data_IF_477771390970
#
_entry.id   IF_477771390970
#
_cell.length_a   1.000
_cell.length_b   1.000
_cell.length_c   1.000
_cell.angle_alpha   90.00
_cell.angle_beta   90.00
_cell.angle_gamma   90.00
#
_symmetry.space_group_name_H-M   'P 1'
#
loop_
_entity.id
_entity.type
_entity.pdbx_description
1 polymer ?
#
# COMPACT_ATOMS: atom_id res chain seq x y z
N UNK A 1 20.55 -7.47 26.39
CA UNK A 1 21.86 -7.02 25.42
C UNK A 1 21.81 -7.37 24.07
N UNK A 2 20.94 -8.06 23.98
CA UNK A 2 20.40 -8.57 22.36
C UNK A 2 19.62 -7.32 21.54
N UNK A 3 18.84 -6.99 22.46
CA UNK A 3 18.13 -5.83 21.84
C UNK A 3 18.43 -4.42 21.56
N UNK A 4 19.64 -4.25 22.38
CA UNK A 4 20.30 -3.02 22.05
C UNK A 4 21.33 -2.83 21.05
N UNK A 5 22.01 -3.87 20.33
CA UNK A 5 22.80 -4.40 19.19
C UNK A 5 22.24 -4.03 17.98
N UNK A 6 21.37 -4.35 18.07
CA UNK A 6 20.38 -4.27 16.94
C UNK A 6 19.75 -2.81 16.28
N UNK A 7 19.27 -2.24 17.09
CA UNK A 7 19.23 -0.88 16.88
C UNK A 7 20.56 0.39 16.73
N UNK A 8 21.50 0.02 17.40
CA UNK A 8 23.07 0.56 17.05
C UNK A 8 23.06 -0.10 15.27
N UNK A 9 23.10 -0.80 14.64
CA UNK A 9 23.31 -1.31 13.43
C UNK A 9 22.48 -0.50 12.90
N UNK A 10 21.25 -0.56 13.01
CA UNK A 10 20.32 0.49 12.01
C UNK A 10 20.49 2.03 11.98
N UNK A 11 20.89 2.43 13.13
CA UNK A 11 21.38 3.62 12.84
C UNK A 11 22.47 4.07 12.57
N UNK A 12 23.28 2.91 12.08
CA UNK A 12 24.71 3.10 11.55
C UNK A 12 24.49 2.99 10.33
N UNK A 13 23.60 2.14 9.79
CA UNK A 13 22.85 2.28 8.46
C UNK A 13 22.53 3.36 7.57
N UNK A 14 21.35 3.87 8.81
CA UNK A 14 20.72 4.96 8.36
C UNK A 14 21.86 6.39 7.91
N UNK A 15 22.82 6.47 9.01
CA UNK A 15 24.36 7.47 8.63
C UNK A 15 24.81 7.56 7.78
N UNK A 16 25.24 6.16 6.77
CA UNK A 16 26.21 5.46 5.72
C UNK A 16 25.66 5.62 4.67
N UNK A 17 24.51 5.64 4.70
CA UNK A 17 23.44 5.87 3.36
C UNK A 17 23.39 7.86 2.95
N UNK A 18 23.42 8.63 4.18
CA UNK A 18 23.50 10.00 4.15
C UNK A 18 24.85 10.65 3.57
N UNK A 19 26.11 9.45 4.21
CA UNK A 19 27.77 10.36 3.96
C UNK A 19 27.59 10.03 2.39
N UNK A 20 27.27 8.54 1.60
CA UNK A 20 27.29 8.58 0.32
C UNK A 20 26.57 8.74 -0.74
N UNK A 21 25.83 10.36 -0.47
CA UNK A 21 25.39 10.71 -1.39
C UNK A 21 25.85 12.42 -1.50
N UNK A 22 27.08 12.61 -0.55
CA UNK A 22 27.83 13.50 -0.79
C UNK A 22 28.95 13.89 -1.02
N UNK A 23 29.76 12.44 -1.54
CA UNK A 23 31.30 12.02 -1.98
C UNK A 23 31.18 11.84 -3.47
N UNK A 24 29.97 12.17 -4.26
CA UNK A 24 30.07 12.14 -6.09
C UNK A 24 30.23 13.30 -6.43
N UNK A 25 30.35 14.57 -6.13
CA UNK A 25 30.46 15.40 -6.72
C UNK A 25 31.50 16.11 -7.20
N UNK A 26 32.61 15.62 -6.82
CA UNK A 26 33.61 16.18 -7.30
C UNK A 26 34.90 15.46 -7.55
N UNK A 27 34.86 14.93 -8.73
CA UNK A 27 36.13 14.65 -9.43
C UNK A 27 35.68 14.94 -11.19
N UNK A 28 36.52 15.15 -11.72
CA UNK A 28 36.90 15.87 -12.94
C UNK A 28 35.32 16.81 -13.83
N UNK A 29 36.46 18.08 -14.27
CA UNK A 29 36.62 18.45 -15.17
C UNK A 29 37.38 20.02 -15.29
N UNK A 30 38.12 19.66 -15.16
CA UNK A 30 39.44 20.66 -15.80
C UNK A 30 39.49 21.06 -17.36
N UNK A 31 38.78 22.00 -17.48
CA UNK A 31 38.73 22.86 -19.34
C UNK A 31 38.39 24.04 -18.78
N UNK A 32 39.03 24.97 -19.61
CA UNK A 32 38.89 26.14 -19.48
C UNK A 32 37.79 26.88 -20.63
N UNK A 33 36.87 27.31 -19.98
CA UNK A 33 35.97 28.25 -20.36
C UNK A 33 35.66 29.30 -19.78
N UNK A 34 36.48 30.68 -20.38
CA UNK A 34 36.21 32.26 -20.08
C UNK A 34 34.33 32.19 -19.97
N UNK A 35 33.98 32.44 -18.56
CA UNK A 35 32.56 33.06 -18.45
C UNK A 35 33.05 34.14 -18.75
N UNK A 36 31.91 34.83 -19.75
CA UNK A 36 31.05 35.83 -19.99
C UNK A 36 29.81 35.81 -18.54
N UNK A 37 30.69 36.93 -17.89
CA UNK A 37 29.95 37.37 -16.53
C UNK A 37 28.82 38.48 -17.33
N UNK A 38 27.72 37.67 -17.10
CA UNK A 38 26.19 38.42 -17.59
C UNK A 38 25.82 38.48 -15.74
N UNK A 39 26.64 39.54 -14.85
CA UNK A 39 25.90 39.72 -13.25
C UNK A 39 24.47 39.80 -13.77
N UNK A 40 23.63 39.27 -13.65
CA UNK A 40 22.24 39.46 -13.29
C UNK A 40 22.71 39.88 -11.32
N UNK A 41 22.29 41.17 -10.63
CA UNK A 41 22.66 41.24 -9.36
C UNK A 41 20.61 40.49 -9.07
N UNK A 42 20.61 39.33 -8.51
CA UNK A 42 19.82 38.91 -7.86
C UNK A 42 20.74 39.31 -6.52
N UNK A 43 19.43 40.05 -5.47
CA UNK A 43 19.75 40.12 -4.19
C UNK A 43 19.78 39.35 -3.36
N UNK A 44 20.90 38.23 -2.06
CA UNK A 44 20.45 37.61 -1.52
C UNK A 44 19.17 36.99 -1.19
N UNK A 45 18.81 38.03 -0.62
CA UNK A 45 17.47 38.09 -0.20
C UNK A 45 16.25 37.22 -1.35
N UNK A 46 16.37 37.47 -2.66
CA UNK A 46 15.38 36.28 -3.81
C UNK A 46 15.88 34.88 -4.09
N UNK A 47 16.95 34.72 -3.59
CA UNK A 47 18.03 33.55 -3.34
C UNK A 47 17.46 32.88 -2.33
N UNK A 48 17.34 33.60 -1.34
CA UNK A 48 17.08 32.68 0.04
C UNK A 48 15.58 32.81 0.06
N UNK A 49 14.47 33.71 -1.06
CA UNK A 49 13.10 33.01 -0.86
C UNK A 49 12.64 32.37 -1.77
N UNK A 50 13.96 32.19 -2.93
CA UNK A 50 13.57 30.86 -4.02
C UNK A 50 13.63 29.38 -2.93
N UNK A 51 14.70 29.52 -2.32
CA UNK A 51 15.13 27.98 -1.40
C UNK A 51 14.40 27.75 -0.56
N UNK A 52 13.32 28.90 0.32
CA UNK A 52 12.78 28.53 1.16
C UNK A 52 11.00 28.05 0.86
N UNK A 53 10.92 28.59 -0.70
CA UNK A 53 9.53 28.39 -1.30
C UNK A 53 10.05 26.78 -2.20
N UNK A 54 11.08 26.28 -2.67
CA UNK A 54 11.46 24.80 -2.78
C UNK A 54 11.46 23.90 -1.55
N UNK A 55 11.49 24.32 -0.41
CA UNK A 55 12.08 23.93 0.83
C UNK A 55 10.51 23.41 1.27
N UNK A 56 9.51 23.91 1.07
CA UNK A 56 7.81 24.00 1.28
C UNK A 56 7.00 23.00 0.37
N UNK A 57 7.44 23.21 -0.92
CA UNK A 57 7.10 22.00 -2.33
C UNK A 57 7.47 21.22 -1.58
N UNK A 58 8.54 20.60 -0.87
CA UNK A 58 9.13 19.61 -0.88
C UNK A 58 8.62 18.66 0.27
N UNK A 59 7.88 19.38 1.32
CA UNK A 59 7.66 19.17 2.74
C UNK A 59 6.59 17.99 2.19
N UNK A 60 5.45 18.69 1.43
CA UNK A 60 3.79 17.43 1.14
C UNK A 60 4.29 16.81 0.31
N UNK A 61 5.06 16.62 -0.28
CA UNK A 61 5.46 15.60 -1.18
C UNK A 61 6.33 14.33 -0.66
N UNK A 62 7.01 14.81 0.32
CA UNK A 62 7.95 14.31 1.17
C UNK A 62 6.33 13.36 2.32
N UNK A 63 5.40 14.32 2.65
CA UNK A 63 4.81 14.11 3.91
C UNK A 63 3.93 12.62 3.22
N UNK A 64 3.52 12.93 1.96
CA UNK A 64 2.71 11.67 1.20
C UNK A 64 3.79 10.48 1.02
N UNK A 65 4.91 10.52 0.95
CA UNK A 65 5.69 9.05 0.84
C UNK A 65 5.94 8.85 1.83
N UNK A 66 5.92 9.57 3.17
CA UNK A 66 6.09 9.17 4.70
C UNK A 66 5.30 7.97 5.35
N UNK A 67 3.90 8.65 4.74
CA UNK A 67 2.88 8.32 5.18
C UNK A 67 2.87 6.63 4.15
N UNK A 68 2.91 6.62 3.07
CA UNK A 68 2.91 5.34 2.51
C UNK A 68 3.87 4.61 3.24
N UNK A 69 5.01 4.84 3.29
CA UNK A 69 6.27 4.17 4.27
C UNK A 69 5.61 4.01 5.59
N UNK A 70 5.12 4.55 6.05
CA UNK A 70 4.31 4.17 7.41
C UNK A 70 3.56 3.40 7.45
N UNK A 71 2.80 2.80 6.39
CA UNK A 71 1.89 2.13 6.24
C UNK A 71 2.48 0.84 5.46
N UNK A 72 3.45 0.59 4.72
CA UNK A 72 4.00 -0.12 4.15
C UNK A 72 4.69 -0.99 5.33
N UNK A 73 5.58 -0.40 6.27
CA UNK A 73 6.65 -0.77 6.88
C UNK A 73 5.32 -1.16 8.10
N UNK A 74 3.95 -1.00 8.70
CA UNK A 74 3.43 -1.82 9.41
C UNK A 74 2.73 -2.84 8.83
N UNK A 75 2.21 -2.64 7.51
CA UNK A 75 2.13 -4.20 7.13
C UNK A 75 2.68 -4.98 6.91
N UNK A 76 4.21 -4.85 7.13
CA UNK A 76 5.60 -6.35 6.76
C UNK A 76 5.48 -6.21 8.33
N UNK A 77 5.76 -5.55 9.33
CA UNK A 77 6.01 -6.11 10.67
C UNK A 77 4.59 -6.71 11.24
N UNK A 78 3.23 -6.52 10.63
CA UNK A 78 2.38 -7.07 11.24
C UNK A 78 2.42 -9.00 10.72
N UNK A 79 2.86 -9.21 9.24
CA UNK A 79 3.26 -10.08 8.41
C UNK A 79 4.21 -10.94 8.83
N UNK A 80 5.43 -10.05 9.62
CA UNK A 80 6.74 -10.66 10.03
C UNK A 80 6.62 -11.54 11.47
N UNK A 81 5.55 -11.49 12.02
CA UNK A 81 4.91 -11.67 13.39
C UNK A 81 4.85 -13.34 13.36
N UNK A 82 4.18 -13.61 12.26
CA UNK A 82 3.91 -14.97 11.82
C UNK A 82 5.13 -15.94 11.65
N UNK A 83 5.37 -17.03 12.03
CA UNK A 83 6.28 -18.20 11.66
C UNK A 83 5.94 -18.58 9.87
N UNK A 84 4.82 -19.27 10.40
CA UNK A 84 4.64 -19.91 9.02
C UNK A 84 3.16 -19.36 8.46
N UNK A 85 2.85 -19.47 7.40
CA UNK A 85 1.64 -19.03 6.60
C UNK A 85 0.74 -20.27 6.19
N UNK A 86 -0.28 -20.88 6.62
CA UNK A 86 -1.01 -21.90 6.76
C UNK A 86 -2.21 -21.70 5.54
N UNK A 87 -1.81 -21.84 4.19
CA UNK A 87 -2.43 -21.23 3.00
C UNK A 87 -4.10 -22.26 2.59
N UNK A 88 -3.98 -23.19 2.70
CA UNK A 88 -4.60 -24.56 2.60
C UNK A 88 -4.57 -25.59 3.28
N UNK A 89 -5.73 -26.11 3.80
CA UNK A 89 -5.93 -27.11 4.36
C UNK A 89 -6.82 -28.80 3.70
N UNK A 90 -6.07 -29.52 3.77
CA UNK A 90 -6.46 -30.96 3.32
C UNK A 90 -7.30 -31.92 4.31
N UNK A 91 -8.30 -31.92 4.12
CA UNK A 91 -8.57 -33.53 4.74
C UNK A 91 -8.78 -34.46 3.70
N UNK A 92 -8.71 -35.83 4.54
CA UNK A 92 -8.73 -36.43 3.41
C UNK A 92 -8.54 -38.13 4.35
N UNK A 93 -9.21 -39.18 3.99
CA UNK A 93 -8.88 -40.94 4.45
C UNK A 93 -8.19 -41.34 3.18
N UNK A 94 -7.14 -41.79 3.83
CA UNK A 94 -6.40 -43.06 2.97
C UNK A 94 -6.58 -44.82 3.91
N UNK A 95 -7.25 -45.15 2.90
CA UNK A 95 -7.41 -46.82 2.92
C UNK A 95 -6.35 -47.44 2.28
N UNK A 96 -5.36 -48.23 2.86
CA UNK A 96 -4.54 -49.11 2.67
C UNK A 96 -4.86 -50.94 2.74
N UNK A 97 -4.32 -51.32 2.17
CA UNK A 97 -4.33 -53.06 2.66
C UNK A 97 -3.13 -53.60 2.43
N UNK A 98 -2.18 -54.09 3.62
CA UNK A 98 -1.20 -54.87 3.46
C UNK A 98 -1.65 -56.33 3.96
N UNK A 99 -0.56 -57.60 3.12
CA UNK A 99 -1.06 -58.81 2.81
C UNK A 99 0.48 -59.14 3.39
N UNK A 100 0.59 -60.55 4.36
CA UNK A 100 1.67 -61.06 4.40
C UNK A 100 1.42 -62.38 3.94
N UNK A 101 1.94 -62.87 2.75
CA UNK A 101 2.40 -64.04 1.89
C UNK A 101 3.92 -65.13 2.71
N UNK A 102 3.28 -66.07 4.00
CA UNK A 102 4.06 -66.99 3.77
C UNK A 102 4.38 -67.47 2.37
N UNK A 103 6.38 -67.33 2.51
CA UNK A 103 6.88 -68.49 1.38
C UNK A 103 7.08 -69.35 1.23
N UNK A 104 6.49 -70.17 2.33
CA UNK A 104 6.58 -71.62 2.68
C UNK A 104 6.00 -72.42 2.18
N UNK A 105 5.91 -72.96 0.83
CA UNK A 105 4.71 -73.21 0.01
C UNK A 105 3.59 -74.88 0.46
N UNK A 106 3.61 -75.15 1.65
CA UNK A 106 3.19 -76.16 2.70
C UNK A 106 2.21 -75.82 3.44
N UNK A 107 1.84 -74.67 3.52
CA UNK A 107 0.51 -74.05 4.43
C UNK A 107 -0.16 -73.34 3.64
N UNK A 108 -1.41 -73.83 2.97
CA UNK A 108 -2.55 -72.95 2.36
C UNK A 108 -3.05 -72.02 3.50
N UNK A 109 -2.97 -71.47 4.58
CA UNK A 109 -3.64 -70.86 5.59
C UNK A 109 -2.65 -70.07 6.72
N UNK A 110 -1.89 -69.65 6.29
CA UNK A 110 -0.65 -68.73 6.68
C UNK A 110 -1.08 -67.34 6.27
N UNK A 111 -2.09 -67.02 5.89
CA UNK A 111 -2.15 -65.37 5.75
C UNK A 111 -2.87 -64.38 6.32
N UNK A 112 -2.13 -63.35 6.42
CA UNK A 112 -2.70 -62.36 7.02
C UNK A 112 -2.91 -61.00 6.43
N UNK A 113 -3.75 -60.28 6.33
CA UNK A 113 -4.08 -59.05 5.94
C UNK A 113 -4.79 -57.75 6.87
N UNK A 114 -4.21 -56.55 6.58
CA UNK A 114 -4.58 -55.61 7.51
C UNK A 114 -4.80 -54.32 6.53
N UNK A 115 -5.78 -54.16 7.12
CA UNK A 115 -6.84 -52.80 6.59
C UNK A 115 -6.46 -51.86 7.41
N UNK A 116 -6.00 -50.73 6.58
CA UNK A 116 -6.05 -49.69 7.84
C UNK A 116 -6.23 -48.54 6.96
N UNK A 117 -7.71 -47.95 7.73
CA UNK A 117 -7.82 -46.25 7.42
C UNK A 117 -7.14 -45.48 8.48
N UNK A 118 -6.96 -44.24 7.61
CA UNK A 118 -6.34 -43.12 8.39
C UNK A 118 -6.92 -41.96 7.62
N UNK A 119 -7.71 -41.21 8.81
CA UNK A 119 -8.24 -40.04 8.21
C UNK A 119 -6.88 -38.86 8.91
N UNK A 120 -6.67 -38.04 7.87
CA UNK A 120 -5.56 -37.25 7.78
C UNK A 120 -5.60 -35.71 7.76
N UNK A 121 -5.24 -34.88 8.00
CA UNK A 121 -4.95 -33.67 7.79
C UNK A 121 -3.99 -32.97 7.09
N UNK A 122 -3.52 -32.75 6.36
CA UNK A 122 -2.75 -31.89 5.60
C UNK A 122 -2.44 -30.40 5.65
N UNK A 123 -1.61 -29.76 6.16
CA UNK A 123 -1.31 -28.24 5.77
C UNK A 123 -0.39 -27.91 4.80
N UNK A 124 -0.76 -27.11 4.17
CA UNK A 124 0.48 -26.18 2.77
C UNK A 124 0.35 -24.96 3.04
N UNK A 125 1.52 -24.54 3.34
CA UNK A 125 1.61 -23.01 3.17
C UNK A 125 3.51 -22.58 2.97
N UNK A 126 3.59 -21.69 3.89
CA UNK A 126 4.93 -21.18 3.27
C UNK A 126 5.42 -20.04 4.44
N UNK A 127 6.73 -20.53 5.05
CA UNK A 127 7.53 -19.89 5.97
C UNK A 127 7.65 -18.75 5.58
N UNK A 128 7.23 -17.59 6.59
CA UNK A 128 7.28 -15.92 6.44
C UNK A 128 9.03 -15.81 6.18
N UNK A 129 9.87 -16.57 6.90
CA UNK A 129 11.14 -16.60 6.38
C UNK A 129 11.83 -16.67 5.34
N UNK A 130 11.22 -17.59 4.14
CA UNK A 130 11.08 -17.46 3.05
C UNK A 130 10.47 -16.93 2.11
N UNK A 131 10.07 -15.32 2.60
CA UNK A 131 9.55 -14.56 1.67
C UNK A 131 10.53 -13.24 2.48
N UNK A 132 10.57 -12.59 0.77
CA UNK A 132 11.12 -11.41 1.29
C UNK A 132 10.81 -9.89 0.64
N UNK A 133 10.59 -9.08 1.76
CA UNK A 133 9.82 -7.56 2.16
C UNK A 133 10.78 -6.63 1.82
N UNK A 134 10.39 -5.82 0.89
CA UNK A 134 11.11 -4.24 0.63
C UNK A 134 10.03 -2.88 0.00
N UNK A 135 10.75 -2.24 0.97
CA UNK A 135 9.43 -1.07 0.32
C UNK A 135 10.23 -0.37 -0.42
N UNK A 136 9.17 -0.22 -1.74
CA UNK A 136 10.24 0.64 -2.71
C UNK A 136 10.04 2.62 -2.37
N UNK A 137 10.68 3.08 -3.60
CA UNK A 137 11.22 4.10 -3.33
C UNK A 137 9.41 5.28 -3.48
N UNK A 138 8.66 4.20 -4.28
CA UNK A 138 7.02 4.96 -4.58
C UNK A 138 6.26 5.01 -2.80
N UNK A 139 6.74 4.21 -1.96
CA UNK A 139 6.10 3.40 -0.78
C UNK A 139 5.29 2.19 -1.20
N UNK A 140 5.44 1.64 -2.54
CA UNK A 140 4.85 0.27 -2.83
C UNK A 140 5.69 -0.99 -1.93
N UNK A 141 4.86 -2.14 -1.81
CA UNK A 141 5.48 -2.97 -0.76
C UNK A 141 6.00 -4.19 -1.84
N UNK A 142 7.18 -4.46 -2.15
CA UNK A 142 7.86 -5.70 -2.80
C UNK A 142 7.42 -6.98 -2.20
N UNK A 143 6.90 -7.73 -2.85
CA UNK A 143 6.84 -9.45 -1.90
C UNK A 143 7.72 -10.09 -2.75
N UNK A 144 8.90 -10.90 -2.40
CA UNK A 144 9.17 -12.07 -3.23
C UNK A 144 9.30 -13.03 -2.49
N UNK A 145 9.12 -14.09 -3.29
CA UNK A 145 8.92 -15.87 -2.63
C UNK A 145 9.14 -16.71 -4.23
N UNK A 146 9.99 -17.50 -3.94
CA UNK A 146 9.66 -19.26 -4.83
C UNK A 146 8.41 -19.81 -4.46
N UNK A 147 7.51 -20.01 -5.61
CA UNK A 147 6.84 -20.45 -5.47
C UNK A 147 6.98 -22.41 -4.94
N UNK A 148 8.22 -22.94 -5.28
CA UNK A 148 8.81 -23.91 -4.89
C UNK A 148 8.60 -24.14 -3.25
N UNK A 149 9.16 -22.92 -2.52
CA UNK A 149 9.17 -23.01 -1.36
C UNK A 149 7.72 -23.09 -0.30
N UNK A 150 6.26 -22.94 -1.19
CA UNK A 150 4.82 -23.24 -1.10
C UNK A 150 5.48 -24.99 -0.46
N UNK A 151 5.02 -25.21 0.95
CA UNK A 151 5.07 -26.66 1.03
C UNK A 151 4.17 -27.33 1.94
N UNK A 152 4.40 -28.58 2.06
CA UNK A 152 3.42 -28.98 3.38
C UNK A 152 4.31 -28.84 4.84
N UNK A 153 3.58 -28.10 5.31
CA UNK A 153 4.18 -27.33 6.99
C UNK A 153 3.80 -28.88 7.72
N UNK A 154 2.75 -29.15 7.67
CA UNK A 154 2.64 -30.11 8.77
C UNK A 154 1.57 -31.18 8.49
N UNK A 155 1.66 -32.37 8.54
CA UNK A 155 0.73 -33.53 8.61
C UNK A 155 0.21 -34.13 9.84
N UNK A 156 -1.17 -34.09 9.72
CA UNK A 156 -1.73 -35.33 11.46
C UNK A 156 -3.13 -35.83 11.00
N UNK A 157 -2.63 -36.92 11.71
CA UNK A 157 -3.32 -38.05 12.01
C UNK A 157 -4.92 -37.77 12.99
N UNK A 158 -5.74 -37.57 12.05
CA UNK A 158 -7.07 -37.06 13.02
C UNK A 158 -7.61 -38.40 13.92
N UNK A 159 -7.60 -39.62 12.93
CA UNK A 159 -8.13 -40.97 13.55
C UNK A 159 -7.36 -42.09 12.74
N UNK A 160 -7.41 -43.39 13.07
CA UNK A 160 -6.97 -44.52 12.47
C UNK A 160 -7.69 -45.47 13.13
N UNK A 161 -8.43 -46.22 12.05
CA UNK A 161 -9.21 -47.36 12.34
C UNK A 161 -8.21 -48.59 11.42
N UNK A 162 -8.32 -49.81 12.44
CA UNK A 162 -7.62 -50.92 11.58
C UNK A 162 -8.52 -52.11 12.20
N UNK A 163 -8.99 -52.73 10.56
CA UNK A 163 -9.01 -54.08 10.98
C UNK A 163 -7.94 -55.71 10.22
N UNK A 164 -7.97 -56.74 10.92
CA UNK A 164 -7.06 -57.68 10.70
C UNK A 164 -7.66 -59.02 10.33
N UNK A 165 -7.81 -59.49 9.11
CA UNK A 165 -8.27 -60.90 9.04
C UNK A 165 -7.08 -61.46 8.75
N UNK A 166 -7.04 -63.30 9.60
CA UNK A 166 -5.64 -63.80 9.48
C UNK A 166 -6.74 -65.17 9.47
N UNK A 167 -5.73 -66.26 8.16
CA UNK A 167 -6.16 -67.72 8.19
C UNK A 167 -5.74 -67.85 9.58
N UNK A 168 -6.35 -69.13 10.08
CA UNK A 168 -6.30 -70.34 11.28
C UNK A 168 -4.73 -70.58 11.68
N UNK A 169 -3.33 -69.77 10.95
CA UNK A 169 -1.82 -70.24 11.17
C UNK A 169 -1.56 -69.08 11.00
N UNK A 170 -2.17 -67.86 10.60
CA UNK A 170 -1.64 -66.40 10.54
C UNK A 170 -1.60 -66.03 11.43
N UNK A 171 -0.20 -65.33 11.42
CA UNK A 171 0.69 -64.69 12.53
C UNK A 171 -0.22 -62.86 12.61
N UNK A 172 -0.85 -62.46 13.83
CA UNK A 172 -0.96 -61.20 13.96
C UNK A 172 -0.13 -60.52 13.63
N UNK A 173 -0.29 -58.96 12.95
CA UNK A 173 0.28 -57.85 12.90
C UNK A 173 1.01 -57.37 13.99
N UNK A 174 2.14 -57.26 14.86
CA UNK A 174 2.86 -56.69 15.89
C UNK A 174 2.66 -55.16 15.54
N UNK A 175 2.44 -54.80 17.18
CA UNK A 175 2.44 -53.15 17.26
C UNK A 175 3.58 -51.98 16.40
N UNK A 176 4.70 -52.95 16.30
CA UNK A 176 5.34 -52.31 15.51
C UNK A 176 5.34 -52.20 14.24
N UNK A 177 5.24 -53.40 13.46
CA UNK A 177 4.51 -53.30 12.30
C UNK A 177 3.36 -52.78 11.26
N UNK A 178 2.55 -52.47 12.49
CA UNK A 178 1.57 -51.66 12.13
C UNK A 178 2.00 -49.98 12.88
N UNK A 179 2.71 -49.37 13.58
CA UNK A 179 3.29 -48.02 13.29
C UNK A 179 4.12 -48.07 12.10
N UNK A 180 4.91 -48.98 11.59
CA UNK A 180 5.81 -49.06 10.36
C UNK A 180 4.78 -48.68 9.10
N UNK A 181 3.83 -49.63 9.34
CA UNK A 181 2.72 -49.15 8.09
C UNK A 181 2.24 -47.68 8.26
N UNK A 182 2.05 -47.56 9.34
CA UNK A 182 1.07 -46.02 9.23
C UNK A 182 2.14 -45.04 8.44
N UNK A 183 3.53 -45.07 9.48
CA UNK A 183 4.67 -43.86 8.85
C UNK A 183 4.99 -44.04 7.60
N UNK A 184 4.76 -45.25 7.24
CA UNK A 184 4.67 -45.32 5.35
C UNK A 184 4.21 -45.15 4.05
N UNK A 185 2.85 -44.97 4.86
CA UNK A 185 1.25 -44.23 4.38
C UNK A 185 1.84 -42.78 4.54
N UNK A 186 1.89 -42.37 5.81
CA UNK A 186 2.25 -40.12 5.87
C UNK A 186 3.25 -40.07 4.98
N UNK A 187 4.58 -41.15 4.70
CA UNK A 187 5.27 -40.44 3.86
C UNK A 187 5.06 -40.56 2.15
N UNK A 188 3.56 -41.82 2.00
CA UNK A 188 3.54 -41.77 0.46
C UNK A 188 2.39 -40.27 0.17
N UNK A 189 1.30 -40.42 1.79
CA UNK A 189 0.44 -38.94 1.21
C UNK A 189 1.51 -37.71 1.30
N UNK A 190 2.12 -37.18 1.98
CA UNK A 190 3.19 -36.08 1.84
C UNK A 190 4.20 -36.57 0.13
N UNK A 191 4.39 -37.31 -0.30
CA UNK A 191 4.99 -37.10 -1.32
C UNK A 191 3.66 -37.04 -2.33
N UNK A 192 2.19 -37.64 -2.12
CA UNK A 192 1.46 -37.33 -3.21
C UNK A 192 0.94 -36.21 -3.48
N UNK A 193 0.75 -35.05 -1.97
CA UNK A 193 0.08 -33.82 -2.04
C UNK A 193 1.27 -33.03 -2.44
N UNK A 194 2.90 -32.97 -1.81
CA UNK A 194 3.65 -32.04 -1.98
C UNK A 194 4.03 -32.23 -3.66
N UNK A 195 3.81 -33.03 -4.35
CA UNK A 195 4.27 -32.81 -5.73
C UNK A 195 3.00 -32.76 -6.41
N UNK A 196 1.88 -32.58 -6.25
CA UNK A 196 0.60 -32.03 -6.52
C UNK A 196 0.39 -30.37 -6.93
N UNK A 197 0.89 -30.13 -8.32
CA UNK A 197 1.03 -28.93 -8.82
C UNK A 197 -0.63 -28.25 -8.75
N UNK A 198 -1.39 -28.75 -8.25
CA UNK A 198 -3.21 -28.16 -8.40
C UNK A 198 -3.37 -27.90 -6.43
N UNK A 199 -2.77 -28.28 -5.96
CA UNK A 199 -2.94 -28.18 -4.44
C UNK A 199 -1.62 -26.93 -4.01
N UNK A 200 -0.62 -27.16 -4.74
CA UNK A 200 0.63 -25.54 -4.78
C UNK A 200 0.09 -24.38 -5.28
N UNK A 201 -0.33 -24.84 -6.81
CA UNK A 201 -1.18 -23.47 -7.24
C UNK A 201 -1.94 -22.81 -6.50
N UNK A 202 -3.07 -23.67 -6.03
CA UNK A 202 -4.34 -23.20 -4.86
C UNK A 202 -3.45 -21.87 -3.98
N UNK A 203 -2.45 -23.15 -2.84
CA UNK A 203 -1.50 -22.18 -2.13
C UNK A 203 -1.29 -21.04 -2.65
N UNK A 204 -0.11 -20.89 -3.84
CA UNK A 204 0.18 -19.38 -4.29
C UNK A 204 -0.99 -18.63 -4.59
N UNK A 205 -2.48 -18.75 -5.07
CA UNK A 205 -3.37 -17.77 -5.18
C UNK A 205 -3.89 -17.05 -4.10
N UNK A 206 -3.59 -18.33 -2.88
CA UNK A 206 -4.49 -18.01 -1.59
C UNK A 206 -3.54 -17.07 -0.93
N UNK A 207 -2.03 -17.14 -0.85
CA UNK A 207 -1.00 -16.24 -0.85
C UNK A 207 -1.02 -14.98 -1.35
N UNK A 208 -1.14 -15.15 -2.54
CA UNK A 208 -0.97 -14.08 -3.47
C UNK A 208 -2.76 -12.68 -3.17
N UNK A 209 -3.76 -13.67 -2.67
CA UNK A 209 -4.72 -13.14 -2.42
C UNK A 209 -5.12 -11.85 -0.74
N UNK A 210 -4.29 -13.27 -0.29
CA UNK A 210 -4.16 -12.86 1.39
C UNK A 210 -2.95 -11.50 1.51
N UNK A 211 -1.82 -11.32 0.72
CA UNK A 211 -1.32 -9.81 0.92
C UNK A 211 -2.16 -9.03 0.13
N UNK A 212 -2.72 -9.04 -0.81
CA UNK A 212 -4.18 -8.07 -0.83
C UNK A 212 -4.82 -7.43 -0.54
N UNK A 213 -5.38 -8.56 0.38
CA UNK A 213 -6.43 -8.07 1.66
C UNK A 213 -5.64 -7.45 2.79
N UNK A 214 -4.74 -7.93 2.68
CA UNK A 214 -3.81 -7.10 3.85
C UNK A 214 -3.46 -5.81 3.20
N UNK A 215 -2.99 -5.54 2.25
CA UNK A 215 -2.70 -4.36 1.29
C UNK A 215 -3.61 -3.10 1.60
N UNK A 216 -4.84 -4.14 1.49
CA UNK A 216 -6.33 -2.95 1.36
C UNK A 216 -6.54 -2.70 2.82
N UNK A 217 -6.15 -3.63 4.21
CA UNK A 217 -6.43 -3.20 5.54
C UNK A 217 -6.00 -2.52 6.26
N UNK A 218 -4.25 -2.12 6.01
CA UNK A 218 -3.35 -1.35 5.87
C UNK A 218 -3.31 -0.03 5.25
N UNK A 219 -4.38 -0.22 4.52
CA UNK A 219 -4.34 0.85 3.28
C UNK A 219 -3.81 1.48 2.64
N UNK A 220 -1.96 0.47 2.29
CA UNK A 220 -0.79 0.55 1.50
C UNK A 220 -1.10 1.30 -0.30
N UNK A 221 -0.25 1.88 -0.70
CA UNK A 221 -0.08 2.63 -1.83
C UNK A 221 -0.13 1.42 -3.04
N UNK A 222 0.66 0.72 -2.51
CA UNK A 222 0.57 -0.54 -4.07
C UNK A 222 1.17 -1.87 -3.09
N UNK A 223 1.09 -3.00 -4.15
CA UNK A 223 1.87 -4.60 -3.78
C UNK A 223 2.57 -4.56 -4.82
N UNK A 224 3.86 -4.97 -5.11
CA UNK A 224 4.41 -5.75 -6.34
C UNK A 224 4.77 -7.10 -5.66
N UNK A 225 4.22 -8.19 -6.19
CA UNK A 225 4.23 -9.69 -5.98
C UNK A 225 4.87 -10.31 -7.38
N UNK A 226 6.53 -10.57 -6.57
CA UNK A 226 7.33 -11.39 -7.94
C UNK A 226 7.25 -10.47 -8.57
N UNK A 227 7.19 -9.10 -9.14
CA UNK A 227 7.85 -8.15 -10.03
C UNK A 227 6.20 -7.46 -10.49
N UNK A 228 5.38 -7.71 -9.99
CA UNK A 228 3.80 -7.95 -10.97
C UNK A 228 3.21 -6.40 -10.03
N UNK A 229 3.27 -5.50 -10.16
CA UNK A 229 2.73 -4.24 -9.43
C UNK A 229 1.24 -3.84 -9.44
N UNK A 230 1.02 -3.95 -8.56
CA UNK A 230 -0.75 -3.39 -8.42
C UNK A 230 -1.04 -2.45 -7.11
N UNK A 231 -1.50 -1.63 -7.89
CA UNK A 231 -1.43 -0.13 -7.18
C UNK A 231 -3.02 -0.39 -6.22
N UNK A 232 -3.37 -0.08 -4.93
CA UNK A 232 -4.42 -0.77 -4.40
C UNK A 232 -5.26 0.50 -3.81
N UNK A 233 -4.16 1.76 -3.57
CA UNK A 233 -4.92 2.80 -3.15
C UNK A 233 -4.40 4.11 -3.52
N UNK A 234 -5.36 4.52 -4.12
CA UNK A 234 -4.43 5.76 -5.54
C UNK A 234 -4.76 7.23 -4.40
N UNK A 235 -5.33 7.29 -3.75
CA UNK A 235 -5.27 8.64 -2.22
C UNK A 235 -3.72 9.06 -2.42
N UNK A 236 -2.67 8.40 -2.78
CA UNK A 236 -1.50 8.85 -2.54
C UNK A 236 -0.31 8.96 -3.93
N UNK A 237 -1.48 8.99 -4.97
CA UNK A 237 -1.13 9.51 -6.54
C UNK A 237 -1.01 10.86 -6.25
N UNK A 238 0.28 11.49 -6.35
CA UNK A 238 0.59 12.99 -6.21
C UNK A 238 1.42 13.21 -7.37
N UNK A 239 0.46 14.22 -7.88
CA UNK A 239 1.75 15.11 -9.53
C UNK A 239 1.08 16.81 -8.73
N UNK A 240 3.04 17.01 -9.03
CA UNK A 240 3.29 18.42 -8.96
C UNK A 240 3.13 19.34 -10.14
N UNK A 241 2.45 20.19 -10.05
CA UNK A 241 2.38 21.16 -11.06
C UNK A 241 3.47 22.88 -10.47
N UNK A 242 3.27 22.58 -9.63
CA UNK A 242 4.12 24.11 -8.64
C UNK A 242 4.97 25.09 -10.04
N UNK A 243 5.57 24.59 -10.91
CA UNK A 243 6.29 25.39 -11.83
C UNK A 243 5.48 26.03 -12.46
N UNK A 244 4.90 25.83 -12.96
CA UNK A 244 3.29 26.62 -13.34
C UNK A 244 2.78 27.64 -13.14
N UNK A 245 3.15 28.77 -14.12
CA UNK A 245 2.71 30.47 -13.82
C UNK A 245 1.37 30.76 -14.10
N UNK A 246 0.71 31.17 -12.99
CA UNK A 246 -0.58 31.92 -12.94
C UNK A 246 -0.44 33.45 -12.14
N UNK A 247 -0.78 34.00 -13.64
CA UNK A 247 -0.92 35.41 -13.61
C UNK A 247 -0.75 35.98 -12.35
N UNK A 248 -1.48 36.29 -11.30
CA UNK A 248 -1.60 37.57 -10.57
C UNK A 248 -1.83 36.38 -8.97
N UNK A 249 -1.79 35.26 -8.93
CA UNK A 249 -1.06 34.28 -7.70
C UNK A 249 0.46 34.37 -7.71
N UNK A 250 0.92 35.21 -7.09
CA UNK A 250 2.60 35.53 -7.29
C UNK A 250 2.89 36.33 -5.72
N UNK A 251 1.88 36.90 -4.70
CA UNK A 251 2.08 37.56 -3.70
C UNK A 251 2.35 36.42 -2.24
N UNK A 252 3.50 36.18 -1.90
CA UNK A 252 4.04 35.27 -0.22
C UNK A 252 3.06 35.33 0.35
N UNK A 253 2.09 33.99 0.50
CA UNK A 253 1.06 33.28 2.24
C UNK A 253 2.11 33.68 2.96
N UNK A 254 1.73 34.33 4.08
CA UNK A 254 3.02 34.17 5.20
C UNK A 254 2.09 32.94 5.96
N UNK A 255 2.64 31.51 6.54
CA UNK A 255 2.54 30.51 6.83
C UNK A 255 1.78 30.48 8.47
N UNK A 256 2.20 31.37 9.29
CA UNK A 256 1.45 32.43 10.64
C UNK A 256 0.35 32.62 10.27
N UNK A 257 -0.20 33.14 8.63
CA UNK A 257 -0.95 33.88 8.51
C UNK A 257 -2.65 32.44 8.01
N UNK A 258 -2.22 31.82 8.25
CA UNK A 258 -3.20 30.51 7.43
C UNK A 258 -4.57 30.15 8.83
N UNK A 259 -5.45 30.44 8.45
CA UNK A 259 -6.65 30.41 9.53
C UNK A 259 -7.43 29.32 8.91
N UNK A 260 -7.42 29.31 7.47
CA UNK A 260 -8.63 28.27 6.74
C UNK A 260 -7.90 27.63 5.88
N UNK A 261 -8.45 26.43 5.74
CA UNK A 261 -8.66 25.52 4.76
C UNK A 261 -9.80 25.12 4.03
N UNK A 262 -9.53 25.65 2.92
CA UNK A 262 -11.03 26.07 1.60
C UNK A 262 -11.26 25.13 0.94
N UNK A 263 -12.70 24.56 1.05
CA UNK A 263 -13.23 23.15 0.39
C UNK A 263 -13.75 24.20 -0.67
N UNK A 264 -13.12 24.15 -2.42
CA UNK A 264 -14.23 24.06 -3.00
C UNK A 264 -14.63 22.61 -4.08
N UNK A 265 -15.55 22.98 -4.60
CA UNK A 265 -15.79 22.53 -6.17
C UNK A 265 -15.91 22.76 -7.28
N UNK A 266 -15.19 22.26 -8.13
CA UNK A 266 -15.10 22.53 -9.72
C UNK A 266 -16.61 23.02 -10.56
N UNK A 267 -17.67 22.54 -10.20
CA UNK A 267 -18.98 22.76 -10.47
C UNK A 267 -18.57 22.51 -12.17
N UNK A 268 -17.81 21.42 -12.81
CA UNK A 268 -17.63 21.00 -14.26
C UNK A 268 -17.64 19.71 -14.09
N UNK A 269 -18.69 19.19 -14.30
CA UNK A 269 -19.52 17.57 -14.18
C UNK A 269 -18.03 16.41 -15.13
N UNK A 270 -17.69 15.93 -14.42
CA UNK A 270 -16.72 14.60 -15.14
C UNK A 270 -15.26 15.69 -16.07
N UNK A 271 -14.98 16.86 -15.45
CA UNK A 271 -13.60 17.36 -15.63
C UNK A 271 -12.77 17.47 -14.70
N UNK A 272 -11.83 16.38 -14.85
CA UNK A 272 -10.40 16.05 -14.11
C UNK A 272 -9.27 17.22 -13.52
N UNK A 273 -8.88 16.82 -12.61
CA UNK A 273 -7.75 18.14 -12.17
C UNK A 273 -6.73 18.47 -13.10
N UNK A 274 -6.39 17.77 -14.02
CA UNK A 274 -5.27 17.85 -14.57
C UNK A 274 -5.85 18.56 -15.82
N UNK A 275 -7.42 18.58 -16.23
CA UNK A 275 -7.89 19.32 -17.36
C UNK A 275 -8.11 20.69 -17.01
N UNK A 276 -8.46 21.00 -15.53
CA UNK A 276 -8.17 22.40 -14.78
C UNK A 276 -7.12 23.13 -15.11
N UNK A 277 -6.07 22.01 -14.36
CA UNK A 277 -4.48 22.48 -14.39
C UNK A 277 -4.46 23.37 -15.93
N UNK A 278 -4.50 22.80 -16.84
CA UNK A 278 -4.34 23.08 -18.12
C UNK A 278 -5.20 24.04 -18.55
N UNK A 279 -6.31 24.53 -18.21
CA UNK A 279 -7.08 25.58 -18.63
C UNK A 279 -6.30 26.70 -18.06
N UNK A 280 -5.80 26.65 -16.84
CA UNK A 280 -5.30 27.59 -15.49
C UNK A 280 -4.29 28.15 -16.37
N UNK A 281 -3.00 27.31 -17.15
CA UNK A 281 -2.13 27.53 -17.65
C UNK A 281 -2.11 28.14 -19.78
N UNK A 282 -3.67 28.61 -19.90
CA UNK A 282 -3.96 29.12 -20.97
C UNK A 282 -4.03 30.48 -21.26
N UNK A 283 -3.31 30.94 -21.79
CA UNK A 283 -2.67 32.48 -22.07
C UNK A 283 -4.51 33.07 -22.28
N UNK A 284 -5.05 32.86 -22.42
CA UNK A 284 -6.37 32.76 -22.72
C UNK A 284 -7.37 32.87 -21.42
N UNK A 285 -6.67 32.27 -20.06
CA UNK A 285 -7.44 32.22 -18.80
C UNK A 285 -7.62 33.32 -18.28
N UNK A 286 -8.74 34.33 -18.64
CA UNK A 286 -8.76 35.66 -17.79
C UNK A 286 -8.83 36.30 -16.88
N UNK A 287 -9.23 35.05 -16.39
CA UNK A 287 -9.36 34.63 -14.57
C UNK A 287 -8.70 33.68 -14.33
N UNK A 288 -7.81 34.21 -13.40
CA UNK A 288 -6.76 33.13 -13.11
C UNK A 288 -6.88 33.08 -11.55
N UNK A 289 -8.27 32.47 -11.16
CA UNK A 289 -8.42 31.71 -10.26
C UNK A 289 -8.07 30.33 -9.45
N UNK A 290 -7.01 30.32 -8.82
CA UNK A 290 -6.00 28.74 -8.83
C UNK A 290 -6.43 28.91 -7.21
N UNK A 291 -6.46 27.32 -6.71
CA UNK A 291 -6.18 26.43 -5.74
C UNK A 291 -5.04 26.14 -5.58
N UNK A 292 -4.43 25.83 -4.26
CA UNK A 292 -3.11 25.05 -4.21
C UNK A 292 -3.37 24.15 -4.77
N UNK A 293 -4.47 23.31 -4.29
CA UNK A 293 -4.37 21.86 -4.88
C UNK A 293 -6.08 21.06 -5.80
N UNK A 294 -5.73 20.48 -6.82
CA UNK A 294 -6.87 20.16 -7.26
C UNK A 294 -7.06 18.12 -7.23
N UNK A 295 -7.92 17.84 -6.89
CA UNK A 295 -8.32 16.53 -6.52
C UNK A 295 -9.14 16.12 -7.10
N UNK A 296 -9.03 14.63 -7.67
CA UNK A 296 -9.75 14.07 -8.55
C UNK A 296 -9.71 12.54 -8.36
N UNK A 297 -10.39 11.62 -8.50
CA UNK A 297 -10.14 9.75 -8.27
C UNK A 297 -8.69 9.55 -8.58
N UNK A 298 -8.40 10.08 -9.93
CA UNK A 298 -6.83 9.81 -10.19
C UNK A 298 -5.76 10.22 -9.01
N UNK A 299 -6.18 11.10 -8.19
CA UNK A 299 -4.76 11.36 -7.21
C UNK A 299 -5.09 12.93 -6.72
N UNK A 300 -3.90 13.62 -6.36
CA UNK A 300 -3.48 14.77 -5.71
C UNK A 300 -3.06 15.53 -6.51
N UNK A 301 -3.02 16.44 -7.10
CA UNK A 301 -2.53 17.43 -7.97
C UNK A 301 -2.13 18.97 -7.08
N UNK A 302 -0.75 19.46 -7.16
CA UNK A 302 -0.64 20.13 -6.81
C UNK A 302 -0.40 21.67 -7.87
N UNK A 303 -1.50 22.52 -7.58
CA UNK A 303 -1.09 23.61 -8.85
C UNK A 303 -0.39 24.74 -8.10
N UNK A 304 -0.98 24.89 -6.75
CA UNK A 304 0.51 26.42 -5.93
C UNK A 304 0.85 25.71 -5.19
N UNK A 305 2.08 26.69 -4.63
CA UNK A 305 2.79 26.23 -3.45
C UNK A 305 1.98 26.91 -2.47
N UNK A 306 2.18 25.83 -1.13
CA UNK A 306 0.80 26.55 0.01
C UNK A 306 1.99 27.86 0.92
N UNK A 307 2.91 28.41 0.70
CA UNK A 307 3.45 29.83 0.54
C UNK A 307 3.37 31.00 -0.22
N UNK A 308 2.47 30.45 -1.45
CA UNK A 308 1.70 31.58 -2.48
C UNK A 308 0.11 32.52 -2.30
N UNK A 309 0.07 32.98 -2.04
CA UNK A 309 -1.47 33.79 -1.93
C UNK A 309 -2.31 32.89 -2.97
N UNK A 310 -3.32 32.19 -3.15
CA UNK A 310 -4.40 31.69 -4.18
C UNK A 310 -5.68 32.73 -3.99
N UNK A 311 -6.22 32.73 -5.42
CA UNK A 311 -7.05 33.66 -5.88
C UNK A 311 -8.42 32.84 -5.86
N UNK A 312 -9.39 32.37 -5.03
CA UNK A 312 -10.13 31.43 -4.91
C UNK A 312 -11.96 32.07 -4.14
N UNK A 313 -11.32 32.85 -2.57
CA UNK A 313 -12.05 32.66 -1.52
C UNK A 313 -12.40 34.41 -1.47
N UNK A 314 -12.05 35.18 -1.89
CA UNK A 314 -12.29 36.67 -2.36
C UNK A 314 -11.07 37.10 -1.19
N UNK A 315 -11.00 38.62 -1.36
CA UNK A 315 -10.24 39.38 -0.66
C UNK A 315 -10.04 39.12 0.89
N UNK A 316 -10.68 39.05 1.54
CA UNK A 316 -10.90 39.01 2.48
C UNK A 316 -9.64 37.48 3.13
N UNK A 317 -10.30 36.61 2.33
CA UNK A 317 -9.95 35.09 2.91
C UNK A 317 -8.33 34.61 1.83
N UNK A 318 -7.84 35.24 1.27
CA UNK A 318 -7.28 35.03 -0.23
C UNK A 318 -5.83 34.84 0.71
N UNK A 319 -5.42 35.36 1.48
CA UNK A 319 -4.25 35.84 2.30
C UNK A 319 -3.83 35.24 3.58
N UNK A 320 -5.09 34.79 4.17
CA UNK A 320 -5.41 33.40 5.66
C UNK A 320 -5.31 32.22 5.10
N UNK A 321 -5.78 31.89 3.69
CA UNK A 321 -6.35 29.90 3.65
C UNK A 321 -4.94 29.51 2.78
N UNK A 322 -5.22 28.52 2.73
CA UNK A 322 -4.75 27.21 1.42
C UNK A 322 -5.94 26.99 1.11
N UNK A 323 -6.26 26.79 -0.34
CA UNK A 323 -7.51 26.20 -0.97
C UNK A 323 -7.20 24.37 -1.43
N UNK A 324 -8.69 23.89 -1.52
CA UNK A 324 -8.59 22.51 -2.10
C UNK A 324 -9.78 22.51 -2.88
N UNK A 325 -9.47 22.50 -4.36
CA UNK A 325 -10.37 22.49 -5.54
C UNK A 325 -10.41 20.63 -5.29
N UNK A 326 -12.11 20.32 -5.33
CA UNK A 326 -12.81 19.24 -5.84
C UNK A 326 -13.15 18.85 -7.02
N UNK A 327 -12.63 18.31 -7.85
CA UNK A 327 -13.79 17.89 -9.05
C UNK A 327 -14.79 17.31 -8.90
N UNK A 328 -15.63 17.55 -10.12
CA UNK A 328 -17.32 17.21 -9.60
C UNK A 328 -17.41 16.41 -10.26
N UNK A 329 -18.39 15.15 -9.60
CA UNK A 329 -18.63 13.92 -10.28
C UNK A 329 -20.06 13.76 -10.32
N UNK A 330 -20.78 13.43 -11.16
CA UNK A 330 -22.32 13.01 -10.91
C UNK A 330 -22.24 11.23 -10.71
N UNK A 331 -21.13 10.80 -10.60
CA UNK A 331 -20.81 9.32 -10.25
C UNK A 331 -20.27 9.07 -9.09
N UNK A 332 -21.57 8.97 -8.42
CA UNK A 332 -21.34 9.04 -6.72
C UNK A 332 -20.23 8.18 -5.84
N UNK A 333 -19.78 6.77 -7.08
CA UNK A 333 -17.96 6.32 -6.92
C UNK A 333 -17.12 7.63 -6.99
N UNK A 334 -16.69 7.94 -8.17
CA UNK A 334 -15.67 9.18 -8.67
C UNK A 334 -16.03 10.24 -7.50
N UNK A 335 -17.09 10.28 -7.36
CA UNK A 335 -17.16 11.87 -6.36
C UNK A 335 -16.66 11.57 -5.08
N UNK A 336 -17.59 10.21 -4.35
CA UNK A 336 -16.41 9.92 -3.14
C UNK A 336 -15.07 9.33 -3.26
N UNK A 337 -14.66 9.28 -3.99
CA UNK A 337 -13.01 8.95 -4.40
C UNK A 337 -12.30 10.40 -4.66
N UNK A 338 -12.76 11.46 -5.37
CA UNK A 338 -12.30 12.58 -5.02
C UNK A 338 -12.21 13.37 -3.49
N UNK A 339 -13.38 13.32 -3.28
CA UNK A 339 -13.72 13.66 -1.30
C UNK A 339 -12.57 12.87 -0.90
N UNK A 340 -12.28 11.83 -1.47
CA UNK A 340 -11.42 10.91 -0.02
C UNK A 340 -9.41 11.42 -0.44
N UNK A 341 -9.38 11.90 -1.87
CA UNK A 341 -8.31 12.48 -2.09
C UNK A 341 -8.38 13.73 -1.12
N UNK A 342 -9.28 14.61 -1.07
CA UNK A 342 -9.21 15.89 -0.65
C UNK A 342 -9.06 15.92 0.66
N UNK A 343 -9.40 15.16 1.50
CA UNK A 343 -9.53 14.45 3.07
C UNK A 343 -7.53 14.13 2.96
N UNK A 344 -7.11 13.24 2.41
CA UNK A 344 -5.62 13.33 2.51
C UNK A 344 -4.82 14.52 2.70
N UNK A 345 -5.18 15.16 1.62
CA UNK A 345 -4.56 16.87 1.71
C UNK A 345 -4.47 17.39 2.59
N UNK A 346 -6.02 17.55 3.44
CA UNK A 346 -6.51 18.20 4.53
C UNK A 346 -5.91 17.52 5.78
N UNK A 347 -5.66 16.08 6.15
CA UNK A 347 -4.76 15.84 6.96
C UNK A 347 -3.67 15.97 7.18
N UNK A 348 -2.85 15.96 6.13
CA UNK A 348 -1.32 16.67 6.02
C UNK A 348 -1.66 18.34 5.81
N UNK A 349 -2.28 18.96 5.46
CA UNK A 349 -2.78 20.37 5.88
C UNK A 349 -2.90 20.61 6.86
N UNK A 350 -3.68 19.68 7.68
CA UNK A 350 -4.29 20.20 9.54
C UNK A 350 -2.61 20.42 9.97
N UNK A 351 -1.78 19.03 9.67
CA UNK A 351 -0.60 18.66 10.74
C UNK A 351 0.55 20.01 10.57
N UNK A 352 0.05 20.75 9.06
CA UNK A 352 1.17 21.79 9.13
C UNK A 352 0.95 23.19 9.45
N UNK A 353 -0.63 23.30 9.67
CA UNK A 353 -1.63 24.46 10.03
C UNK A 353 -2.57 23.58 10.93
N UNK A 354 -2.10 23.53 12.52
CA UNK A 354 -2.88 22.83 13.20
C UNK A 354 -4.15 23.73 13.67
N UNK A 355 -3.89 25.06 13.56
CA UNK A 355 -4.99 26.00 14.14
C UNK A 355 -6.07 26.25 13.06
N UNK A 356 -6.20 26.03 11.74
CA UNK A 356 -6.44 26.52 10.43
C UNK A 356 -8.08 25.44 10.84
N UNK A 357 -8.99 26.16 10.49
CA UNK A 357 -10.50 25.61 10.48
C UNK A 357 -10.70 25.04 8.65
N UNK A 358 -11.31 23.93 8.93
CA UNK A 358 -11.64 23.50 7.99
C UNK A 358 -13.22 24.01 7.25
N UNK A 359 -13.19 25.09 5.99
CA UNK A 359 -14.31 25.55 6.02
C UNK A 359 -14.57 24.96 4.48
N UNK A 360 -16.37 25.11 4.21
CA UNK A 360 -16.45 25.26 2.88
C UNK A 360 -16.02 26.82 1.73
N UNK A 361 -16.23 27.21 1.21
CA UNK A 361 -16.29 28.26 0.22
C UNK A 361 -17.54 29.00 0.39
N UNK A 362 -18.89 27.79 0.08
CA UNK A 362 -19.99 28.70 0.97
C UNK A 362 -20.23 29.56 2.47
N UNK A 363 -18.95 29.18 3.04
CA UNK A 363 -19.08 29.05 5.07
C UNK A 363 -18.51 30.80 4.29
N UNK A 364 -17.94 30.91 4.18
CA UNK A 364 -16.60 32.15 3.82
C UNK A 364 -16.76 33.52 2.66
N UNK A 365 -17.66 32.66 1.99
CA UNK A 365 -18.62 33.56 0.46
C UNK A 365 -19.66 34.57 1.33
N UNK A 366 -19.11 36.08 1.09
CA UNK A 366 -20.04 37.34 1.14
C UNK A 366 -21.73 37.01 0.36
N UNK A 367 -21.76 36.53 -0.39
CA UNK A 367 -22.58 35.99 -1.45
C UNK A 367 -23.27 34.63 -1.23
N UNK A 368 -23.31 34.03 -0.29
CA UNK A 368 -24.02 32.78 -0.22
C UNK A 368 -23.61 31.94 -1.09
N UNK A 369 -22.61 31.72 -2.06
CA UNK A 369 -22.01 30.93 -3.55
C UNK A 369 -22.19 29.42 -2.55
N UNK A 370 -22.94 28.53 -3.68
CA UNK A 370 -23.53 27.52 -3.56
C UNK A 370 -22.17 26.79 -4.29
N UNK A 371 -20.81 26.59 -3.21
CA UNK A 371 -19.28 25.66 -3.39
C UNK A 371 -19.21 25.06 -2.26
N UNK A 372 -18.89 23.90 -2.20
CA UNK A 372 -18.81 22.97 -3.19
C UNK A 372 -20.10 22.47 -3.87
N UNK A 373 -20.33 22.75 -5.28
CA UNK A 373 -21.71 22.58 -5.71
C UNK A 373 -22.74 21.40 -5.30
N UNK A 374 -21.63 20.07 -5.43
CA UNK A 374 -22.47 18.53 -4.87
C UNK A 374 -22.55 18.32 -3.55
N UNK A 375 -22.36 19.60 -3.02
CA UNK A 375 -23.20 19.33 -1.33
C UNK A 375 -24.53 20.44 -1.34
N UNK A 376 -24.97 21.25 -2.38
CA UNK A 376 -25.80 22.54 -1.95
C UNK A 376 -26.72 22.32 -3.48
N UNK A 377 -26.50 21.27 -4.06
CA UNK A 377 -27.48 21.36 -5.51
C UNK A 377 -28.62 20.21 -4.94
N UNK A 378 -29.72 20.20 -5.58
CA UNK A 378 -31.10 19.65 -5.54
C UNK A 378 -30.32 17.79 -5.40
N UNK A 379 -29.74 17.34 -6.40
CA UNK A 379 -28.75 15.63 -6.17
C UNK A 379 -27.31 16.13 -5.87
N UNK A 380 -27.63 16.22 -4.76
CA UNK A 380 -26.49 16.57 -3.64
C UNK A 380 -25.53 15.09 -3.26
N UNK A 381 -24.66 14.71 -3.49
CA UNK A 381 -24.15 13.23 -3.16
C UNK A 381 -24.48 13.41 -1.92
N UNK A 382 -23.80 14.44 -0.94
CA UNK A 382 -23.63 14.55 0.49
C UNK A 382 -24.07 15.97 0.86
N UNK A 383 -24.66 15.49 2.47
CA UNK A 383 -25.16 16.60 3.16
C UNK A 383 -23.96 17.47 3.82
N UNK A 384 -23.93 18.80 4.01
CA UNK A 384 -22.91 19.68 4.13
C UNK A 384 -22.37 19.00 5.73
N UNK A 385 -23.19 19.01 6.64
CA UNK A 385 -23.04 18.17 7.99
C UNK A 385 -22.20 16.73 7.51
N UNK A 386 -22.55 15.97 6.95
CA UNK A 386 -21.73 14.59 6.44
C UNK A 386 -20.41 15.21 6.23
N UNK A 387 -20.54 15.94 4.98
CA UNK A 387 -19.15 16.42 4.16
C UNK A 387 -18.18 16.66 5.07
N UNK A 388 -18.24 17.77 6.18
CA UNK A 388 -17.29 18.24 6.92
C UNK A 388 -17.16 17.27 7.66
N UNK A 389 -18.07 16.43 8.39
CA UNK A 389 -17.49 15.66 9.83
C UNK A 389 -16.67 14.88 8.91
N UNK A 390 -16.29 14.68 7.92
CA UNK A 390 -15.62 13.47 6.91
C UNK A 390 -14.07 14.48 7.14
N UNK A 391 -14.09 15.65 7.38
CA UNK A 391 -12.81 16.25 7.36
C UNK A 391 -12.47 16.51 8.76
N UNK A 392 -13.07 16.16 10.08
CA UNK A 392 -12.64 15.89 11.45
C UNK A 392 -12.09 15.11 11.68
#
# INVERSE_FOLDING_TARGET
MKLFKRVLVEMLVISSIVVCSLTFINKDNNKDVTPLLTTTNRSVEEVTKEQEQMDVAIDIKKEILDEKLTKANAMITKTSEDLELVLVTLDGSVNTTHSRKNKDDFVFFNNASLNVKLDISCKIGISVNDIKFEVLDDGTIGINYNKDDIKILSTQINNTTYSENKDVFGKKFSKAELISIIEGNMDKIKEAVGNNDKYINKADKVLQRYYYDMGKTFGVYGICLNGKTTIINKTYNFFDYTNVKYGHNNSPLKQDAVKYIILHGTSNDGVGALQHINWLNNDNASDQNACHFYVDPSGIYQALDTNIVSWNAGKEYNDKSVSVEICTYDNNTKQMQAIQNARTVVDILKRKYPNARVVTHNQVSSYGKKCPSFIYDSNAVITEEAFLKYFK
#
